data_IF_032233841430
#
_entry.id   IF_032233841430
#
_cell.length_a   1.000
_cell.length_b   1.000
_cell.length_c   1.000
_cell.angle_alpha   90.00
_cell.angle_beta   90.00
_cell.angle_gamma   90.00
#
_symmetry.space_group_name_H-M   'P 1'
#
loop_
_entity.id
_entity.type
_entity.pdbx_description
1 polymer ?
#
# COMPACT_ATOMS: atom_id res chain seq x y z
N UNK A 1 29.37 -6.34 13.75
CA UNK A 1 29.19 -5.40 12.53
C UNK A 1 29.06 -5.99 10.91
N UNK A 2 28.29 -6.46 11.12
CA UNK A 2 27.61 -7.34 9.35
C UNK A 2 26.83 -6.08 8.39
N UNK A 3 27.56 -5.41 7.43
CA UNK A 3 27.01 -4.56 6.94
C UNK A 3 26.09 -4.84 5.96
N UNK A 4 24.84 -4.08 6.40
CA UNK A 4 23.14 -4.63 5.23
C UNK A 4 23.78 -4.65 4.05
N UNK A 5 24.01 -5.45 3.12
CA UNK A 5 24.27 -4.93 1.61
C UNK A 5 23.26 -3.96 1.26
N UNK A 6 23.76 -3.17 0.72
CA UNK A 6 22.67 -1.53 0.30
C UNK A 6 21.95 -2.48 -0.82
N UNK A 7 20.47 -1.92 -0.87
CA UNK A 7 19.42 -2.07 -2.06
C UNK A 7 19.92 -1.21 -2.94
N UNK A 8 20.35 -1.97 -4.07
CA UNK A 8 20.95 -0.79 -5.36
C UNK A 8 19.95 -0.20 -5.45
N UNK A 9 19.81 0.99 -5.35
CA UNK A 9 18.64 1.65 -5.89
C UNK A 9 18.66 2.04 -7.32
N UNK A 10 17.82 1.73 -8.24
CA UNK A 10 17.14 1.82 -9.31
C UNK A 10 16.84 3.34 -9.34
N UNK A 11 17.74 4.47 -10.17
CA UNK A 11 17.36 5.77 -10.45
C UNK A 11 16.58 5.39 -12.16
N UNK A 12 15.40 5.77 -12.21
CA UNK A 12 14.64 6.20 -13.25
C UNK A 12 15.20 6.82 -14.30
N UNK A 13 15.66 6.47 -14.91
CA UNK A 13 16.04 7.36 -16.22
C UNK A 13 14.90 8.54 -16.67
N UNK A 14 15.73 9.43 -16.97
CA UNK A 14 14.64 10.86 -16.88
C UNK A 14 13.47 10.81 -18.24
N UNK A 15 12.92 10.88 -17.62
CA UNK A 15 11.34 10.13 -18.35
C UNK A 15 10.72 11.65 -18.95
N UNK A 16 10.57 11.10 -20.03
CA UNK A 16 9.43 12.46 -21.31
C UNK A 16 8.83 12.91 -19.69
N UNK A 17 8.67 14.20 -20.79
CA UNK A 17 6.96 15.11 -19.74
C UNK A 17 6.09 14.57 -20.68
N UNK A 18 5.44 13.45 -20.65
CA UNK A 18 3.96 12.90 -20.93
C UNK A 18 2.62 13.08 -20.04
N UNK A 19 2.83 14.55 -19.34
CA UNK A 19 2.09 15.31 -18.48
C UNK A 19 0.54 14.81 -19.83
N UNK A 20 -0.58 14.08 -19.64
CA UNK A 20 -1.45 13.91 -20.15
C UNK A 20 -2.15 15.19 -19.79
N UNK A 21 -3.30 15.98 -20.37
CA UNK A 21 -3.30 16.74 -20.53
C UNK A 21 -4.73 16.40 -19.41
N UNK A 22 -4.85 17.29 -18.33
CA UNK A 22 -5.98 17.27 -17.04
C UNK A 22 -5.50 16.50 -15.71
N UNK A 23 -3.90 16.08 -15.87
CA UNK A 23 -3.35 15.27 -14.97
C UNK A 23 -3.81 16.01 -13.46
N UNK A 24 -4.33 15.26 -12.43
CA UNK A 24 -4.48 15.87 -11.22
C UNK A 24 -3.39 15.53 -10.21
N UNK A 25 -2.43 16.44 -10.23
CA UNK A 25 -1.53 16.20 -9.24
C UNK A 25 -1.59 16.35 -8.07
N UNK A 26 -1.75 15.58 -6.97
CA UNK A 26 -1.84 15.18 -5.32
C UNK A 26 -1.44 15.84 -4.91
N UNK A 27 -1.85 17.13 -4.38
CA UNK A 27 -1.55 18.13 -2.95
C UNK A 27 -1.86 17.47 -1.60
N UNK A 28 -0.49 17.27 -1.36
CA UNK A 28 -0.50 15.95 0.36
C UNK A 28 -0.61 17.51 0.98
N UNK A 29 -1.17 17.09 1.80
CA UNK A 29 -1.84 18.03 3.45
C UNK A 29 0.01 18.56 3.78
N UNK A 30 0.36 19.69 4.20
CA UNK A 30 1.76 20.12 4.53
C UNK A 30 1.32 20.83 6.27
N UNK A 31 0.16 20.81 6.78
CA UNK A 31 -0.14 21.60 7.87
C UNK A 31 -0.09 20.74 8.99
N UNK A 32 -0.82 21.26 9.87
CA UNK A 32 -1.00 19.96 11.31
C UNK A 32 -1.64 19.08 11.03
N UNK A 33 -0.83 17.98 11.91
CA UNK A 33 -1.77 16.46 11.32
C UNK A 33 -3.02 16.44 12.18
N UNK A 34 -4.02 15.84 11.42
CA UNK A 34 -5.52 15.60 12.22
C UNK A 34 -5.05 14.94 12.96
N UNK A 35 -4.53 14.42 13.70
CA UNK A 35 -4.11 13.63 14.97
C UNK A 35 -2.57 13.75 15.25
N UNK A 36 -2.67 14.02 16.68
CA UNK A 36 -1.27 14.58 17.27
C UNK A 36 -0.60 12.88 17.33
N UNK A 37 0.96 13.37 16.36
CA UNK A 37 1.67 12.11 16.30
C UNK A 37 1.82 11.10 17.72
N UNK A 38 1.91 12.23 18.45
CA UNK A 38 1.74 11.13 20.00
C UNK A 38 0.86 10.23 20.63
N UNK A 39 -0.18 10.20 19.99
CA UNK A 39 -1.20 9.34 20.04
C UNK A 39 -1.01 8.24 19.43
N UNK A 40 -0.49 8.21 17.92
CA UNK A 40 0.13 6.68 17.57
C UNK A 40 1.35 6.54 17.56
N UNK A 41 2.12 6.81 17.75
CA UNK A 41 3.59 7.10 17.79
C UNK A 41 4.03 6.39 19.35
N UNK A 42 4.64 5.07 19.18
CA UNK A 42 5.46 4.34 19.93
C UNK A 42 7.26 4.67 19.91
N UNK A 43 7.58 5.04 20.76
CA UNK A 43 9.44 5.22 20.69
C UNK A 43 10.18 4.19 21.96
N UNK A 44 10.61 3.75 20.98
CA UNK A 44 11.73 2.43 22.04
C UNK A 44 13.15 3.15 22.53
N UNK A 45 13.06 4.34 22.10
CA UNK A 45 14.58 4.70 22.73
C UNK A 45 15.90 4.49 22.25
N UNK A 46 15.97 3.51 20.90
CA UNK A 46 17.04 2.69 20.54
C UNK A 46 17.78 2.04 20.53
N UNK A 47 16.78 1.20 21.31
CA UNK A 47 17.50 -0.23 22.72
C UNK A 47 16.80 -1.35 21.25
N UNK A 48 17.55 -2.64 20.91
CA UNK A 48 17.33 -3.66 20.39
C UNK A 48 16.18 -4.56 20.91
N UNK A 49 14.68 -4.07 20.69
CA UNK A 49 13.66 -5.29 20.63
C UNK A 49 14.65 -7.00 20.65
N UNK A 50 14.33 -7.64 21.81
CA UNK A 50 14.27 -8.73 22.24
C UNK A 50 13.36 -9.60 21.39
N UNK A 51 13.52 -11.23 21.42
CA UNK A 51 12.36 -11.75 21.05
C UNK A 51 11.41 -12.02 22.07
N UNK A 52 11.21 -11.65 23.09
CA UNK A 52 10.31 -11.56 24.46
C UNK A 52 9.44 -10.65 24.09
N UNK A 53 9.74 -9.34 23.59
CA UNK A 53 9.26 -8.44 23.40
C UNK A 53 8.32 -8.04 21.86
N UNK A 54 8.79 -9.19 20.90
CA UNK A 54 8.14 -9.49 19.89
C UNK A 54 7.03 -10.87 19.70
N UNK A 55 6.74 -11.14 21.27
CA UNK A 55 5.86 -12.24 20.92
C UNK A 55 4.31 -11.84 21.51
N UNK A 56 3.54 -12.41 21.16
CA UNK A 56 1.97 -11.98 21.33
C UNK A 56 1.58 -12.03 22.93
N UNK A 57 1.09 -11.02 23.55
CA UNK A 57 0.98 -10.72 24.77
C UNK A 57 2.30 -10.09 25.52
N UNK A 58 3.11 -10.01 24.73
CA UNK A 58 4.04 -9.25 25.22
C UNK A 58 3.52 -7.49 25.65
N UNK A 59 3.94 -6.47 26.58
CA UNK A 59 3.81 -5.04 27.13
C UNK A 59 3.58 -4.39 26.00
N UNK A 60 4.74 -4.67 25.07
CA UNK A 60 5.11 -4.01 23.49
C UNK A 60 3.85 -4.19 22.43
N UNK A 61 3.06 -5.35 22.50
CA UNK A 61 2.00 -6.05 21.79
C UNK A 61 0.89 -5.27 22.07
N UNK A 62 0.44 -5.54 23.62
CA UNK A 62 -0.82 -5.06 24.57
C UNK A 62 -0.90 -3.44 23.90
N UNK A 63 0.20 -2.91 24.55
CA UNK A 63 0.58 -1.01 23.79
C UNK A 63 0.46 -0.98 22.50
N UNK A 64 0.60 -1.71 21.26
CA UNK A 64 0.93 -1.47 19.92
C UNK A 64 -1.29 -1.57 19.59
N UNK A 65 -1.48 -2.63 19.92
CA UNK A 65 -3.21 -3.20 20.08
C UNK A 65 -3.67 -1.75 20.35
N UNK A 66 -3.79 -1.62 22.08
CA UNK A 66 -4.59 -0.54 22.23
C UNK A 66 -4.60 0.61 21.16
N UNK A 67 -3.06 0.81 21.30
CA UNK A 67 -3.00 2.28 20.48
C UNK A 67 -4.10 1.99 18.83
N UNK A 68 -3.60 1.03 18.20
CA UNK A 68 -3.90 0.79 17.00
C UNK A 68 -5.29 0.68 17.41
N UNK A 69 -6.14 -0.09 18.23
CA UNK A 69 -7.77 0.05 18.44
C UNK A 69 -8.49 1.50 18.73
N UNK A 70 -7.65 2.07 19.75
CA UNK A 70 -8.12 3.42 19.74
C UNK A 70 -7.86 4.61 18.33
N UNK A 71 -7.11 4.41 17.48
CA UNK A 71 -6.89 5.60 16.75
C UNK A 71 -6.42 4.84 15.28
N UNK A 72 -6.19 3.73 15.22
CA UNK A 72 -6.06 2.83 13.76
C UNK A 72 -5.21 2.86 12.91
N UNK A 73 -4.13 3.47 13.40
CA UNK A 73 -2.45 3.71 12.95
C UNK A 73 -1.65 3.57 14.42
N UNK A 74 -0.39 2.61 14.05
CA UNK A 74 0.55 2.75 14.73
C UNK A 74 1.77 2.87 14.66
N UNK A 75 2.81 3.71 14.74
CA UNK A 75 4.34 3.87 14.03
C UNK A 75 4.97 3.36 15.34
N UNK A 76 5.46 2.35 15.05
CA UNK A 76 6.81 1.86 16.22
C UNK A 76 8.16 2.55 15.21
N UNK A 77 8.90 3.49 16.12
CA UNK A 77 10.23 4.22 15.97
C UNK A 77 11.48 3.81 16.92
N UNK A 78 12.59 4.31 16.19
CA UNK A 78 13.67 3.82 16.74
C UNK A 78 13.63 2.51 17.95
N UNK A 79 13.41 1.17 16.83
CA UNK A 79 13.33 0.18 17.38
C UNK A 79 14.16 -0.95 17.55
N UNK A 80 15.50 0.06 16.90
CA UNK A 80 16.89 -0.85 17.15
C UNK A 80 16.90 -1.92 15.72
N UNK A 81 15.18 -2.23 15.50
CA UNK A 81 15.13 -3.50 14.60
C UNK A 81 16.11 -3.33 12.83
N UNK A 82 16.65 -3.89 12.12
CA UNK A 82 17.37 -3.97 10.80
C UNK A 82 17.31 -5.26 9.62
N UNK A 83 16.66 -6.17 10.25
CA UNK A 83 16.19 -7.10 8.84
C UNK A 83 14.96 -6.92 8.79
N UNK A 84 14.34 -7.34 7.95
CA UNK A 84 12.97 -7.22 7.45
C UNK A 84 12.08 -8.26 8.32
N UNK A 85 12.77 -9.61 8.55
CA UNK A 85 12.05 -10.73 9.35
C UNK A 85 11.33 -10.45 10.99
N UNK A 86 12.55 -9.30 11.48
CA UNK A 86 12.39 -9.12 12.53
C UNK A 86 10.97 -7.93 12.68
N UNK A 87 11.11 -6.76 11.85
CA UNK A 87 10.00 -5.95 11.24
C UNK A 87 9.00 -6.43 11.29
N UNK A 88 8.84 -7.26 10.54
CA UNK A 88 7.77 -8.65 10.18
C UNK A 88 6.70 -8.59 11.68
N UNK A 89 7.82 -9.05 12.40
CA UNK A 89 7.20 -10.19 13.66
C UNK A 89 5.87 -8.94 14.47
N UNK A 90 7.18 -7.62 14.48
CA UNK A 90 6.45 -6.42 15.46
C UNK A 90 5.37 -6.13 15.03
N UNK A 91 5.22 -6.16 13.15
CA UNK A 91 3.96 -6.00 12.81
C UNK A 91 3.04 -6.86 13.02
N UNK A 92 3.21 -8.60 13.11
CA UNK A 92 2.29 -9.72 13.16
C UNK A 92 1.92 -9.12 14.66
N UNK A 93 2.26 -8.28 15.54
CA UNK A 93 1.94 -8.59 17.10
C UNK A 93 0.24 -7.88 17.31
N UNK A 94 0.14 -6.82 15.59
CA UNK A 94 -1.44 -6.15 15.84
C UNK A 94 -1.98 -6.92 14.45
N UNK A 95 -0.76 -7.76 13.33
CA UNK A 95 -2.05 -8.18 12.37
C UNK A 95 -2.25 -9.69 12.59
N UNK A 96 -3.48 -10.00 12.95
CA UNK A 96 -4.09 -11.11 13.40
C UNK A 96 -3.69 -12.59 12.29
N UNK A 97 -3.00 -11.78 11.49
CA UNK A 97 -2.51 -13.10 10.31
C UNK A 97 -2.32 -12.47 8.81
N UNK A 98 -1.93 -13.03 8.04
CA UNK A 98 -1.62 -12.60 6.87
C UNK A 98 -2.50 -13.11 5.36
N UNK A 99 -2.87 -12.16 4.53
CA UNK A 99 -3.65 -12.84 3.77
C UNK A 99 -2.61 -12.76 2.45
N UNK A 100 -2.80 -14.11 1.67
CA UNK A 100 -2.48 -14.26 0.02
C UNK A 100 -2.77 -12.97 -0.78
N UNK A 101 -2.01 -12.37 -1.36
CA UNK A 101 -2.43 -11.59 -2.64
C UNK A 101 -2.74 -12.15 -3.95
N UNK A 102 -3.97 -12.36 -4.01
CA UNK A 102 -4.61 -12.90 -5.26
C UNK A 102 -5.27 -12.01 -6.20
N UNK A 103 -4.55 -11.53 -7.20
CA UNK A 103 -5.14 -10.45 -8.69
C UNK A 103 -5.49 -9.43 -8.27
N UNK A 104 -4.90 -8.51 -9.47
CA UNK A 104 -5.21 -7.23 -9.40
C UNK A 104 -3.39 -6.33 -9.01
N UNK A 105 -2.65 -7.27 -8.93
CA UNK A 105 -1.39 -6.66 -8.79
C UNK A 105 -0.01 -5.69 -9.37
N UNK A 106 0.37 -4.99 -8.86
CA UNK A 106 1.79 -4.86 -9.75
C UNK A 106 2.60 -5.91 -9.99
N UNK A 107 3.74 -6.31 -10.78
CA UNK A 107 4.73 -7.01 -10.35
C UNK A 107 5.76 -6.87 -9.09
N UNK A 108 5.28 -7.67 -8.01
CA UNK A 108 5.75 -7.65 -6.92
C UNK A 108 6.70 -9.04 -6.56
N UNK A 109 7.94 -8.51 -6.95
CA UNK A 109 9.19 -9.45 -6.20
C UNK A 109 9.05 -9.11 -4.84
N UNK A 110 8.41 -10.83 -4.16
CA UNK A 110 8.84 -11.33 -2.56
C UNK A 110 10.10 -10.90 -2.62
N UNK A 111 10.20 -9.83 -1.26
CA UNK A 111 11.53 -9.81 -0.71
C UNK A 111 11.85 -10.92 0.36
N UNK A 112 11.06 -10.64 1.38
CA UNK A 112 10.77 -11.85 2.46
C UNK A 112 9.49 -12.62 2.15
N UNK A 113 9.22 -13.56 3.02
CA UNK A 113 7.47 -13.93 2.88
C UNK A 113 6.76 -13.20 3.13
N UNK A 114 5.72 -12.68 2.66
CA UNK A 114 4.82 -11.59 2.52
C UNK A 114 5.22 -10.20 2.96
N UNK A 115 6.46 -9.76 2.55
CA UNK A 115 7.48 -8.61 2.18
C UNK A 115 7.60 -8.17 0.62
N UNK A 116 6.85 -7.35 0.13
CA UNK A 116 6.71 -7.00 -1.19
C UNK A 116 7.44 -5.80 -1.18
N UNK A 117 7.95 -5.65 -2.19
CA UNK A 117 8.30 -3.78 -3.16
C UNK A 117 6.81 -3.37 -3.49
N UNK A 118 6.70 -2.16 -3.44
CA UNK A 118 5.10 -1.69 -3.79
C UNK A 118 5.07 -1.28 -5.83
N UNK A 119 6.50 -1.77 -6.35
CA UNK A 119 6.38 -2.03 -7.89
C UNK A 119 6.05 -0.76 -8.50
N UNK A 120 5.78 0.04 -8.37
CA UNK A 120 5.07 1.64 -8.79
C UNK A 120 6.42 1.90 -9.57
N UNK A 121 6.32 2.46 -10.58
CA UNK A 121 6.91 3.39 -11.44
C UNK A 121 7.49 4.99 -10.60
N UNK A 122 8.86 4.96 -10.30
CA UNK A 122 9.13 6.22 -9.62
C UNK A 122 8.97 7.78 -9.74
N UNK A 123 8.36 7.99 -11.04
CA UNK A 123 7.57 9.05 -11.46
C UNK A 123 5.94 9.02 -11.32
N UNK A 124 5.33 7.54 -10.82
CA UNK A 124 4.31 7.29 -10.01
C UNK A 124 3.35 8.26 -9.13
N UNK A 125 2.37 9.21 -9.27
CA UNK A 125 1.91 9.80 -7.86
C UNK A 125 0.81 8.99 -7.75
N UNK A 126 1.10 8.28 -6.39
CA UNK A 126 0.11 7.33 -5.37
C UNK A 126 -0.76 8.20 -4.93
N UNK A 127 -2.01 8.46 -5.60
CA UNK A 127 -2.85 9.07 -4.68
C UNK A 127 -3.67 8.64 -3.85
N UNK A 128 -4.39 8.67 -2.40
CA UNK A 128 -4.63 8.45 -1.53
C UNK A 128 -5.78 7.49 -1.88
N UNK A 129 -5.66 5.75 -1.11
CA UNK A 129 -6.91 4.68 -1.62
C UNK A 129 -6.36 3.87 -0.47
N UNK A 130 -7.39 3.24 -0.29
CA UNK A 130 -7.83 2.04 0.25
C UNK A 130 -6.85 0.89 -0.64
N UNK A 131 -5.69 -0.16 0.09
CA UNK A 131 -5.66 -1.25 -0.63
C UNK A 131 -6.79 -2.13 -1.12
N UNK A 132 -6.88 -2.63 -2.28
CA UNK A 132 -7.53 -3.30 -2.98
C UNK A 132 -9.23 -2.69 -2.99
N UNK A 133 -9.45 -1.64 -2.76
CA UNK A 133 -10.76 -1.53 -2.91
C UNK A 133 -11.69 -1.44 -3.63
N UNK A 134 -11.40 -1.50 -4.93
CA UNK A 134 -11.79 -2.22 -5.82
C UNK A 134 -12.31 -3.31 -6.54
N UNK A 135 -12.09 -4.96 -5.71
CA UNK A 135 -11.96 -6.23 -6.07
C UNK A 135 -13.40 -6.75 -4.64
N UNK A 136 -13.81 -7.48 -4.76
CA UNK A 136 -15.40 -7.69 -3.66
C UNK A 136 -14.46 -8.33 -2.53
N UNK A 137 -13.00 -8.22 -2.29
CA UNK A 137 -12.13 -8.69 -0.96
C UNK A 137 -11.18 -7.55 -0.71
N UNK A 138 -11.30 -6.85 0.15
CA UNK A 138 -9.99 -6.01 0.76
C UNK A 138 -9.70 -6.56 1.74
N UNK A 139 -8.49 -6.14 2.12
CA UNK A 139 -7.85 -6.04 3.24
C UNK A 139 -8.23 -5.11 4.42
N UNK A 140 -8.19 -5.73 5.63
CA UNK A 140 -8.80 -5.05 7.05
C UNK A 140 -7.72 -4.09 7.25
N UNK A 141 -6.43 -4.45 7.15
CA UNK A 141 -5.00 -3.62 7.91
C UNK A 141 -3.91 -4.23 6.76
N UNK A 142 -3.07 -3.06 6.80
CA UNK A 142 -1.99 -2.97 6.33
C UNK A 142 -0.82 -3.18 7.10
N UNK A 143 0.53 -3.55 7.07
CA UNK A 143 2.04 -2.99 7.41
C UNK A 143 2.96 -2.84 6.58
N UNK A 144 3.48 -1.28 6.82
CA UNK A 144 4.76 -1.09 6.27
C UNK A 144 6.15 -0.96 7.26
N UNK A 145 6.94 -1.47 6.26
CA UNK A 145 8.20 -1.59 7.28
C UNK A 145 9.24 -0.95 6.72
N UNK A 146 10.19 -0.45 7.05
CA UNK A 146 11.15 0.77 6.82
C UNK A 146 12.51 0.23 6.63
N UNK A 147 12.93 -0.65 5.50
CA UNK A 147 14.24 -1.17 5.53
C UNK A 147 15.44 0.28 5.51
N UNK A 148 14.92 1.26 4.72
CA UNK A 148 15.45 2.70 4.09
C UNK A 148 15.12 2.99 3.87
N UNK A 149 15.11 4.72 4.28
CA UNK A 149 14.60 5.94 4.09
C UNK A 149 15.31 6.96 3.71
N UNK A 150 14.46 7.44 2.64
CA UNK A 150 15.46 8.43 1.75
C UNK A 150 15.56 9.69 2.65
N UNK A 151 16.18 10.84 1.71
CA UNK A 151 16.01 12.24 3.59
C UNK A 151 14.65 13.12 3.41
N UNK A 152 14.77 13.17 2.17
CA UNK A 152 13.83 14.17 1.49
C UNK A 152 12.43 13.78 0.79
N UNK A 153 12.11 13.04 0.78
CA UNK A 153 11.25 12.32 0.13
C UNK A 153 10.84 10.46 0.60
N UNK A 154 9.75 10.30 -0.26
CA UNK A 154 8.63 8.65 0.13
C UNK A 154 8.72 8.24 1.52
N UNK A 155 7.96 9.37 2.23
CA UNK A 155 7.15 9.44 2.78
C UNK A 155 5.60 8.51 2.63
N UNK A 156 4.85 8.15 3.57
CA UNK A 156 3.61 7.43 2.85
C UNK A 156 2.81 8.23 3.58
N UNK A 157 1.96 8.99 3.67
CA UNK A 157 1.10 9.63 4.10
C UNK A 157 -0.47 8.80 4.02
N UNK A 158 -0.88 8.81 5.47
CA UNK A 158 -2.25 8.33 6.18
C UNK A 158 -3.26 9.43 6.53
N UNK A 159 -4.51 9.05 5.80
CA UNK A 159 -5.74 10.09 5.95
C UNK A 159 -6.78 9.25 7.04
N UNK A 160 -7.27 10.11 7.60
CA UNK A 160 -8.25 9.58 8.65
C UNK A 160 -9.47 9.76 7.37
N UNK A 161 -10.32 8.30 6.99
CA UNK A 161 -11.05 7.85 5.95
C UNK A 161 -12.50 8.14 6.75
N UNK A 162 -12.76 8.08 7.57
CA UNK A 162 -13.86 8.36 8.88
C UNK A 162 -14.45 9.54 8.09
N UNK A 163 -13.13 10.27 8.66
CA UNK A 163 -13.95 11.53 8.73
C UNK A 163 -14.09 12.43 7.89
N UNK A 164 -12.95 11.73 6.55
CA UNK A 164 -13.21 12.51 4.82
C UNK A 164 -14.69 11.56 4.82
N UNK A 165 -14.65 10.45 5.06
CA UNK A 165 -16.00 10.60 4.13
C UNK A 165 -17.13 11.12 5.00
N UNK A 166 -17.51 11.31 6.26
CA UNK A 166 -18.77 12.16 6.70
C UNK A 166 -18.43 13.72 6.26
N UNK A 167 -17.42 14.40 6.20
CA UNK A 167 -17.15 15.39 5.42
C UNK A 167 -17.61 15.11 4.08
N UNK A 168 -17.27 14.40 3.32
CA UNK A 168 -17.72 14.19 1.45
C UNK A 168 -19.14 14.26 1.82
N UNK A 169 -20.02 13.64 2.68
CA UNK A 169 -21.11 13.27 3.11
C UNK A 169 -21.97 14.17 3.42
N UNK A 170 -21.62 15.51 3.91
CA UNK A 170 -22.32 16.75 4.04
C UNK A 170 -22.20 16.86 2.75
N UNK A 171 -21.52 16.96 1.36
CA UNK A 171 -21.80 17.45 0.11
C UNK A 171 -22.80 17.25 -0.70
N UNK A 172 -23.44 17.65 -1.84
CA UNK A 172 -24.12 17.35 -2.79
C UNK A 172 -24.04 16.00 -3.41
N UNK A 173 -22.82 16.45 -4.08
CA UNK A 173 -21.69 14.83 -4.41
C UNK A 173 -21.76 13.87 -3.79
N UNK A 174 -21.32 13.83 -2.24
CA UNK A 174 -21.32 12.83 -1.50
C UNK A 174 -22.34 11.90 -1.31
N UNK A 175 -23.80 12.71 -0.83
CA UNK A 175 -24.99 12.19 -0.96
C UNK A 175 -25.17 11.44 -2.29
N UNK A 176 -25.13 12.20 -3.47
CA UNK A 176 -25.40 10.99 -4.48
C UNK A 176 -24.53 10.00 -4.78
N UNK A 177 -22.92 10.04 -4.02
CA UNK A 177 -22.01 8.74 -4.09
C UNK A 177 -22.64 7.55 -3.55
N UNK A 178 -23.46 8.33 -2.17
CA UNK A 178 -24.50 7.34 -1.51
C UNK A 178 -24.87 6.47 -1.83
N UNK A 179 -26.42 7.50 -2.97
CA UNK A 179 -27.14 6.91 -3.06
C UNK A 179 -27.37 5.94 -3.90
N UNK A 180 -26.16 6.24 -5.27
CA UNK A 180 -25.89 5.60 -6.78
C UNK A 180 -25.02 4.50 -6.46
N UNK A 181 -23.56 4.57 -5.37
CA UNK A 181 -22.81 4.18 -5.44
C UNK A 181 -21.90 4.84 -6.64
N UNK A 182 -20.85 3.82 -7.02
CA UNK A 182 -19.74 4.11 -8.05
C UNK A 182 -19.22 3.30 -8.73
N UNK A 183 -18.81 3.03 -10.08
CA UNK A 183 -18.77 2.48 -11.04
C UNK A 183 -16.93 2.88 -10.90
N UNK A 184 -15.89 1.43 -11.17
CA UNK A 184 -14.48 1.90 -11.37
C UNK A 184 -14.89 0.98 -12.99
N UNK A 185 -14.16 1.84 -13.48
CA UNK A 185 -13.94 1.23 -14.49
C UNK A 185 -11.84 1.39 -15.45
N UNK A 186 -11.24 -0.26 -15.29
CA UNK A 186 -10.22 0.03 -15.98
C UNK A 186 -9.93 -0.89 -17.28
N UNK A 187 -9.53 0.38 -18.49
CA UNK A 187 -9.04 -0.63 -19.22
C UNK A 187 -7.71 -1.40 -19.23
N UNK A 188 -7.65 -2.93 -19.62
CA UNK A 188 -6.41 -3.29 -19.51
C UNK A 188 -5.59 -3.34 -20.92
N UNK A 189 -4.58 -3.53 -20.94
CA UNK A 189 -3.79 -3.93 -22.04
C UNK A 189 -3.70 -5.07 -22.93
N UNK A 190 -3.57 -5.92 -23.29
CA UNK A 190 -2.77 -7.11 -24.16
C UNK A 190 -1.47 -6.94 -24.16
N UNK A 191 -0.75 -7.99 -23.42
CA UNK A 191 0.59 -7.83 -23.61
C UNK A 191 1.16 -8.16 -24.89
N UNK A 192 0.22 -8.97 -25.73
CA UNK A 192 1.20 -9.41 -27.26
C UNK A 192 0.50 -8.29 -27.83
N UNK A 193 -0.44 -7.44 -27.77
CA UNK A 193 -0.65 -6.16 -28.63
C UNK A 193 0.60 -4.95 -28.27
N UNK A 194 1.60 -5.29 -27.37
CA UNK A 194 2.51 -3.92 -27.29
C UNK A 194 4.09 -5.25 -27.90
N UNK A 195 4.16 -6.29 -28.42
CA UNK A 195 5.30 -7.04 -28.98
C UNK A 195 5.74 -6.18 -29.79
N UNK A 196 7.42 -5.30 -29.77
CA UNK A 196 7.83 -4.05 -30.55
C UNK A 196 7.51 -2.93 -30.21
N UNK A 197 6.44 -2.56 -29.47
CA UNK A 197 6.07 -1.42 -29.16
C UNK A 197 6.75 -0.71 -27.25
N UNK A 198 6.78 0.23 -27.82
CA UNK A 198 6.46 0.98 -26.50
C UNK A 198 5.58 0.88 -25.65
N UNK A 199 5.44 0.61 -24.11
CA UNK A 199 4.15 0.50 -23.26
C UNK A 199 4.69 2.09 -22.80
N UNK A 200 3.82 2.80 -23.40
CA UNK A 200 3.99 4.22 -22.73
C UNK A 200 2.16 4.07 -21.98
N UNK A 201 2.31 4.38 -21.05
CA UNK A 201 1.31 4.81 -19.99
C UNK A 201 0.14 3.45 -19.58
N UNK A 202 1.45 2.36 -20.17
CA UNK A 202 0.79 0.76 -19.67
C UNK A 202 1.46 0.71 -17.90
N UNK A 203 0.47 0.58 -17.10
CA UNK A 203 0.54 0.81 -16.07
C UNK A 203 0.82 -0.88 -15.77
N UNK A 204 0.29 -1.92 -16.17
CA UNK A 204 -0.13 -3.54 -15.84
C UNK A 204 -0.93 -3.88 -16.83
N UNK A 205 -0.65 -5.38 -18.01
CA UNK A 205 -1.57 -5.66 -18.85
C UNK A 205 -2.84 -6.53 -17.78
N UNK A 206 -3.16 -7.02 -18.88
CA UNK A 206 -4.06 -7.95 -18.04
C UNK A 206 -3.65 -9.54 -17.79
N UNK A 207 -2.79 -10.00 -18.49
CA UNK A 207 -2.35 -11.06 -18.26
C UNK A 207 -1.56 -11.08 -16.95
N UNK A 208 -0.49 -10.40 -16.33
CA UNK A 208 0.44 -9.96 -15.13
C UNK A 208 -1.22 -9.34 -14.04
N UNK A 209 -2.45 -8.98 -14.24
CA UNK A 209 -3.09 -8.75 -13.08
C UNK A 209 -3.82 -9.88 -13.13
N UNK A 210 -4.31 -10.83 -13.98
CA UNK A 210 -4.62 -12.56 -13.45
C UNK A 210 -4.06 -13.46 -13.39
N UNK A 211 -2.76 -13.34 -13.49
CA UNK A 211 -1.87 -14.61 -13.17
C UNK A 211 -2.14 -15.20 -14.11
N UNK A 212 -2.24 -15.15 -15.76
CA UNK A 212 -3.07 -16.56 -16.71
C UNK A 212 -2.70 -16.05 -17.93
N UNK A 213 -2.57 -16.47 -18.96
CA UNK A 213 -2.41 -16.25 -20.34
C UNK A 213 -3.17 -16.54 -20.95
N UNK A 214 -4.84 -17.14 -20.33
CA UNK A 214 -5.99 -17.60 -20.88
C UNK A 214 -6.58 -16.59 -20.61
N UNK A 215 -7.37 -16.17 -21.55
CA UNK A 215 -8.21 -15.11 -21.24
C UNK A 215 -9.93 -15.53 -20.87
N UNK A 216 -10.29 -17.29 -21.21
CA UNK A 216 -11.10 -17.58 -20.21
C UNK A 216 -10.86 -17.68 -19.39
N UNK A 217 -9.56 -18.21 -18.59
CA UNK A 217 -9.36 -18.02 -16.99
C UNK A 217 -8.88 -16.77 -16.38
N UNK A 218 -8.69 -15.75 -17.18
CA UNK A 218 -8.65 -14.32 -17.04
C UNK A 218 -10.11 -13.73 -16.43
N UNK A 219 -11.17 -14.41 -17.34
CA UNK A 219 -12.77 -13.43 -17.24
C UNK A 219 -13.50 -14.71 -16.23
N UNK A 220 -12.65 -15.78 -15.67
CA UNK A 220 -13.38 -16.50 -14.19
C UNK A 220 -12.54 -16.25 -13.08
N UNK A 221 -11.23 -15.69 -13.12
CA UNK A 221 -10.74 -15.26 -12.30
C UNK A 221 -11.69 -13.69 -11.92
N UNK A 222 -11.76 -12.75 -12.75
CA UNK A 222 -12.07 -11.60 -12.44
C UNK A 222 -13.64 -11.52 -11.76
N UNK A 223 -14.21 -12.36 -12.74
CA UNK A 223 -16.03 -12.69 -12.10
C UNK A 223 -16.13 -13.13 -10.65
N UNK A 224 -14.93 -13.99 -10.00
CA UNK A 224 -14.90 -14.95 -9.02
C UNK A 224 -14.66 -13.44 -8.17
N UNK A 225 -13.80 -12.74 -8.28
CA UNK A 225 -13.34 -11.16 -7.49
C UNK A 225 -14.75 -10.42 -7.14
N UNK A 226 -15.25 -10.33 -8.06
CA UNK A 226 -16.72 -9.06 -8.23
C UNK A 226 -16.57 -8.36 -9.22
N UNK A 227 -15.66 -8.86 -10.10
CA UNK A 227 -16.07 -7.82 -11.21
C UNK A 227 -16.38 -8.24 -12.38
N UNK A 228 -16.86 -7.18 -13.34
CA UNK A 228 -17.42 -7.58 -14.79
C UNK A 228 -16.15 -7.80 -15.62
N UNK A 229 -16.33 -8.12 -16.88
CA UNK A 229 -15.25 -8.20 -18.07
C UNK A 229 -16.03 -7.56 -19.39
N UNK A 230 -15.46 -7.25 -20.32
CA UNK A 230 -16.07 -6.83 -21.68
C UNK A 230 -15.26 -6.93 -22.50
#
# INVERSE_FOLDING_TARGET
>A
MTATDPIAFRTAPPEFDVRQPDLIMPEWWAGTPAIDPARFTIDLGGGPLTDDDLRPGSGLADRMNEVYDEVGLVVLVDTGLRDLAAMRQAALLVLAGEMRYEGGSNPRRPIEPNVFEVGAPLSAWLHYHHEMAYVGKSTRALAFLCKQALPDRGATFFSDSVAATDHVLTTELGRKLRDLGVCYHRAMTDREAFVDRLELGVYNHWQLSMGTDDPDEAQRRAEARGLRTE
#
